data_IF_940138104867
#
_entry.id   IF_940138104867
#
_cell.length_a   1.000
_cell.length_b   1.000
_cell.length_c   1.000
_cell.angle_alpha   90.00
_cell.angle_beta   90.00
_cell.angle_gamma   90.00
#
_symmetry.space_group_name_H-M   'P 1'
#
loop_
_entity.id
_entity.type
_entity.pdbx_description
1 polymer ?
#
# COMPACT_ATOMS: atom_id res chain seq x y z
N UNK A 1 -18.41 -5.88 -17.45
CA UNK A 1 -17.72 -7.10 -18.28
C UNK A 1 -19.49 -7.72 -18.08
N UNK A 2 -19.75 -8.41 -16.70
CA UNK A 2 -20.56 -9.06 -16.49
C UNK A 2 -21.77 -8.66 -16.18
N UNK A 3 -21.69 -7.46 -16.02
CA UNK A 3 -23.37 -7.06 -15.28
C UNK A 3 -23.55 -5.89 -16.65
N UNK A 4 -23.81 -6.30 -17.59
CA UNK A 4 -24.03 -5.71 -18.88
C UNK A 4 -25.22 -6.42 -18.67
N UNK A 5 -26.83 -6.25 -19.24
CA UNK A 5 -28.24 -6.30 -19.68
C UNK A 5 -27.66 -8.22 -19.94
N UNK A 6 -27.15 -8.09 -20.81
CA UNK A 6 -26.39 -9.25 -22.11
C UNK A 6 -26.24 -10.23 -21.44
N UNK A 7 -25.89 -10.61 -20.05
CA UNK A 7 -25.80 -11.27 -19.04
C UNK A 7 -26.55 -11.82 -17.92
N UNK A 8 -27.86 -11.11 -18.05
CA UNK A 8 -28.97 -11.38 -17.23
C UNK A 8 -29.33 -12.56 -16.78
N UNK A 9 -29.28 -13.38 -17.97
CA UNK A 9 -29.23 -14.78 -17.85
C UNK A 9 -28.52 -15.55 -17.32
N UNK A 10 -27.06 -14.60 -16.49
CA UNK A 10 -26.49 -15.35 -15.70
C UNK A 10 -26.68 -15.53 -14.40
N UNK A 11 -26.54 -16.33 -13.37
CA UNK A 11 -27.35 -16.26 -12.20
C UNK A 11 -25.67 -15.48 -11.38
N UNK A 12 -26.26 -15.22 -10.00
CA UNK A 12 -24.84 -14.01 -9.46
C UNK A 12 -23.38 -15.38 -9.18
N UNK A 13 -23.80 -16.34 -8.85
CA UNK A 13 -22.90 -17.40 -8.69
C UNK A 13 -22.28 -17.94 -9.96
N UNK A 14 -22.88 -17.71 -11.05
CA UNK A 14 -22.15 -18.08 -12.24
C UNK A 14 -21.19 -17.05 -12.73
N UNK A 15 -21.56 -15.94 -12.78
CA UNK A 15 -21.31 -14.45 -12.76
C UNK A 15 -19.81 -14.30 -11.96
N UNK A 16 -19.61 -15.55 -10.95
CA UNK A 16 -18.66 -15.27 -10.30
C UNK A 16 -17.69 -16.25 -10.51
N UNK A 17 -18.36 -17.69 -11.33
CA UNK A 17 -17.50 -18.87 -11.49
C UNK A 17 -16.81 -18.29 -12.90
N UNK A 18 -17.40 -17.32 -13.84
CA UNK A 18 -17.22 -16.83 -14.84
C UNK A 18 -15.95 -15.89 -14.56
N UNK A 19 -16.42 -14.97 -13.58
CA UNK A 19 -15.10 -14.27 -13.36
C UNK A 19 -14.28 -14.52 -12.81
N UNK A 20 -13.60 -15.61 -11.97
CA UNK A 20 -12.73 -16.10 -11.36
C UNK A 20 -11.70 -16.76 -12.35
N UNK A 21 -12.48 -17.77 -13.63
CA UNK A 21 -11.92 -18.00 -14.84
C UNK A 21 -11.43 -17.04 -15.44
N UNK A 22 -11.67 -16.01 -15.87
CA UNK A 22 -11.06 -15.04 -16.60
C UNK A 22 -9.92 -13.84 -16.06
N UNK A 23 -9.95 -14.07 -14.47
CA UNK A 23 -8.49 -13.85 -13.51
C UNK A 23 -7.39 -14.53 -13.93
N UNK A 24 -7.72 -15.84 -14.03
CA UNK A 24 -6.36 -16.94 -13.60
C UNK A 24 -5.98 -16.56 -15.44
N UNK A 25 -7.00 -17.09 -16.74
CA UNK A 25 -6.51 -17.05 -17.47
C UNK A 25 -5.82 -16.05 -18.14
N UNK A 26 -6.28 -14.84 -17.83
CA UNK A 26 -5.99 -13.30 -18.27
C UNK A 26 -4.35 -13.31 -17.95
N UNK A 27 -3.72 -12.69 -19.06
CA UNK A 27 -2.53 -12.49 -19.18
C UNK A 27 -1.81 -11.41 -18.93
N UNK A 28 -3.16 -10.44 -19.11
CA UNK A 28 -2.77 -8.76 -18.80
C UNK A 28 -4.27 -8.90 -17.73
N UNK A 29 -3.86 -8.36 -16.95
CA UNK A 29 -5.01 -7.78 -15.77
C UNK A 29 -5.46 -6.20 -15.80
N UNK A 30 -4.69 -5.31 -16.63
CA UNK A 30 -4.61 -3.67 -16.20
C UNK A 30 -6.19 -3.40 -17.20
N UNK A 31 -6.34 -3.85 -18.11
CA UNK A 31 -7.67 -3.42 -18.25
C UNK A 31 -8.89 -3.68 -18.04
N UNK A 32 -9.43 -5.00 -17.54
CA UNK A 32 -10.14 -4.97 -16.48
C UNK A 32 -9.97 -4.37 -14.90
N UNK A 33 -8.84 -4.27 -14.15
CA UNK A 33 -8.88 -3.36 -13.05
C UNK A 33 -9.13 -2.02 -13.57
N UNK A 34 -8.86 -1.47 -14.48
CA UNK A 34 -9.63 0.22 -14.88
C UNK A 34 -11.07 0.12 -14.78
N UNK A 35 -11.17 -0.81 -15.39
CA UNK A 35 -12.54 -0.95 -15.88
C UNK A 35 -13.54 -1.49 -14.33
N UNK A 36 -13.18 -2.56 -13.54
CA UNK A 36 -13.59 -2.72 -12.32
C UNK A 36 -13.43 -1.64 -11.43
N UNK A 37 -12.71 -0.38 -11.62
CA UNK A 37 -12.15 0.70 -10.62
C UNK A 37 -13.23 2.03 -11.10
N UNK A 38 -13.32 2.15 -12.59
CA UNK A 38 -14.17 3.07 -12.49
C UNK A 38 -15.72 2.34 -12.27
N UNK A 39 -16.11 1.30 -12.27
CA UNK A 39 -17.50 0.95 -12.07
C UNK A 39 -17.73 0.89 -10.21
N UNK A 40 -16.65 0.57 -9.25
CA UNK A 40 -16.83 0.88 -7.76
C UNK A 40 -16.47 2.36 -7.38
N UNK A 41 -16.05 3.26 -8.65
CA UNK A 41 -16.25 4.51 -8.08
C UNK A 41 -17.59 5.31 -8.64
N UNK A 42 -17.93 5.06 -9.89
CA UNK A 42 -19.15 5.78 -10.56
C UNK A 42 -20.36 5.10 -10.10
N UNK A 43 -20.81 4.21 -9.32
CA UNK A 43 -21.70 3.59 -8.71
C UNK A 43 -21.14 2.80 -7.32
N UNK A 44 -22.14 2.93 -6.40
CA UNK A 44 -22.02 2.22 -5.44
C UNK A 44 -22.47 0.66 -6.00
N UNK A 45 -21.78 -0.25 -6.89
CA UNK A 45 -21.91 -1.58 -7.57
C UNK A 45 -21.57 -2.58 -5.99
N UNK A 46 -22.34 -3.72 -5.59
CA UNK A 46 -21.98 -4.35 -4.56
C UNK A 46 -21.22 -5.16 -5.59
N UNK A 47 -21.38 -5.52 -6.85
CA UNK A 47 -20.75 -7.02 -7.39
C UNK A 47 -19.44 -6.21 -8.30
N UNK A 48 -19.11 -4.91 -8.27
CA UNK A 48 -17.47 -4.51 -8.72
C UNK A 48 -16.85 -4.64 -7.76
N UNK A 49 -17.37 -4.04 -6.26
CA UNK A 49 -16.47 -4.69 -4.96
C UNK A 49 -16.32 -6.10 -4.77
N UNK A 50 -17.05 -6.93 -5.11
CA UNK A 50 -16.72 -8.33 -5.04
C UNK A 50 -15.66 -8.72 -6.30
N UNK A 51 -15.36 -8.19 -7.32
CA UNK A 51 -15.05 -8.79 -8.16
C UNK A 51 -13.58 -8.05 -8.34
N UNK A 52 -13.61 -6.88 -7.41
CA UNK A 52 -12.26 -6.28 -7.15
C UNK A 52 -11.88 -7.02 -5.86
N UNK A 53 -12.52 -7.47 -4.67
CA UNK A 53 -11.91 -8.43 -4.07
C UNK A 53 -11.40 -9.96 -4.39
N UNK A 54 -11.99 -10.10 -5.45
CA UNK A 54 -11.45 -10.95 -5.89
C UNK A 54 -9.97 -11.19 -7.24
N UNK A 55 -10.37 -10.15 -7.72
CA UNK A 55 -8.86 -9.74 -8.09
C UNK A 55 -7.98 -9.47 -7.08
N UNK A 56 -8.02 -8.57 -6.74
CA UNK A 56 -7.09 -8.62 -5.19
C UNK A 56 -7.05 -9.95 -4.60
N UNK A 57 -7.14 -10.54 -4.25
CA UNK A 57 -7.23 -12.08 -3.95
C UNK A 57 -6.29 -12.73 -4.89
N UNK A 58 -6.65 -12.67 -6.54
CA UNK A 58 -5.93 -13.03 -7.46
C UNK A 58 -4.45 -11.95 -7.72
N UNK A 59 -4.17 -11.42 -7.69
CA UNK A 59 -2.80 -10.09 -7.54
C UNK A 59 -2.33 -10.85 -6.40
N UNK A 60 -2.63 -10.86 -4.78
CA UNK A 60 -2.32 -11.05 -4.05
C UNK A 60 -1.65 -13.09 -3.80
N UNK A 61 -2.77 -13.42 -4.33
CA UNK A 61 -2.15 -14.93 -4.92
C UNK A 61 -0.36 -14.84 -5.72
N UNK A 62 -0.46 -14.15 -7.09
CA UNK A 62 0.31 -14.00 -7.82
C UNK A 62 1.76 -13.76 -6.86
N UNK A 63 1.58 -12.95 -5.91
CA UNK A 63 2.94 -12.63 -5.38
C UNK A 63 3.25 -13.37 -4.72
N UNK A 64 2.43 -14.26 -3.65
CA UNK A 64 3.01 -14.93 -2.91
C UNK A 64 3.23 -16.61 -3.02
N UNK A 65 2.77 -16.59 -4.59
CA UNK A 65 3.34 -18.08 -5.41
C UNK A 65 4.69 -17.70 -6.46
N UNK A 66 4.84 -16.18 -6.40
CA UNK A 66 6.02 -16.17 -7.67
C UNK A 66 7.28 -16.86 -6.45
N UNK A 67 8.56 -17.63 -7.60
CA UNK A 67 9.39 -18.31 -7.40
C UNK A 67 10.37 -16.54 -7.12
N UNK A 68 11.23 -17.53 -5.97
CA UNK A 68 12.57 -16.57 -5.95
C UNK A 68 12.90 -15.58 -7.25
N UNK A 69 13.55 -16.84 -7.99
CA UNK A 69 14.17 -16.10 -8.97
C UNK A 69 13.28 -15.12 -10.15
N UNK A 70 11.85 -15.29 -10.38
CA UNK A 70 11.17 -15.02 -10.59
C UNK A 70 10.21 -13.59 -10.35
N UNK A 71 10.94 -13.26 -8.99
CA UNK A 71 9.98 -12.58 -8.45
C UNK A 71 10.31 -11.16 -9.12
N UNK A 72 11.66 -11.07 -9.43
CA UNK A 72 12.09 -9.47 -10.12
C UNK A 72 11.27 -8.98 -11.28
N UNK A 73 11.56 -10.18 -12.18
CA UNK A 73 10.96 -10.28 -13.20
C UNK A 73 9.09 -10.16 -12.98
N UNK A 74 8.61 -10.46 -12.31
CA UNK A 74 7.00 -10.39 -12.19
C UNK A 74 6.64 -8.97 -11.49
N UNK A 75 7.74 -8.46 -10.72
CA UNK A 75 7.66 -7.66 -10.53
C UNK A 75 8.03 -5.74 -11.12
N UNK A 76 8.45 -6.69 -12.77
CA UNK A 76 8.82 -5.28 -13.85
C UNK A 76 7.84 -5.58 -14.74
N UNK A 77 6.41 -6.81 -14.27
CA UNK A 77 5.56 -6.41 -15.52
C UNK A 77 4.55 -6.20 -15.37
N UNK A 78 3.43 -5.94 -16.20
CA UNK A 78 2.40 -5.58 -15.84
C UNK A 78 1.63 -5.95 -14.47
N UNK A 79 1.64 -6.66 -13.82
CA UNK A 79 1.45 -7.16 -12.67
C UNK A 79 1.79 -5.76 -11.43
N UNK A 80 3.09 -5.03 -11.43
CA UNK A 80 3.49 -3.60 -10.98
C UNK A 80 2.34 -3.01 -11.38
N UNK A 81 1.56 -2.85 -12.13
CA UNK A 81 0.63 -1.65 -12.46
C UNK A 81 -0.28 -1.66 -11.85
N UNK A 82 -1.13 -3.11 -11.96
CA UNK A 82 -2.17 -3.96 -11.54
C UNK A 82 -2.04 -3.80 -9.58
N UNK A 83 -0.86 -3.74 -9.40
CA UNK A 83 -0.46 -3.58 -7.93
C UNK A 83 -0.86 -2.19 -7.47
N UNK A 84 -0.16 -1.34 -7.91
CA UNK A 84 -0.35 -0.21 -7.75
C UNK A 84 -1.87 0.73 -8.25
N UNK A 85 -2.59 0.60 -9.16
CA UNK A 85 -3.87 0.63 -9.19
C UNK A 85 -4.69 0.52 -8.13
N UNK A 86 -4.40 -1.20 -7.64
CA UNK A 86 -5.60 -1.23 -6.13
C UNK A 86 -4.98 -0.80 -5.13
N UNK A 87 -3.69 -0.50 -5.01
CA UNK A 87 -3.09 0.04 -3.33
C UNK A 87 -3.78 1.71 -3.81
N UNK A 88 -3.99 2.18 -4.52
CA UNK A 88 -4.32 3.51 -4.89
C UNK A 88 -5.57 3.85 -4.99
N UNK A 89 -6.27 2.52 -4.91
CA UNK A 89 -7.99 3.04 -4.91
C UNK A 89 -8.78 2.65 -3.87
N UNK A 90 -8.27 3.20 -2.90
CA UNK A 90 -8.98 2.93 -1.76
C UNK A 90 -9.51 1.69 -0.91
N UNK A 91 -9.11 0.64 -1.57
CA UNK A 91 -9.51 -0.77 -1.26
C UNK A 91 -9.39 -1.17 -0.62
N UNK A 92 -7.84 -0.78 0.37
CA UNK A 92 -7.47 -0.75 1.46
C UNK A 92 -8.02 -0.82 2.72
N UNK A 93 -9.06 0.66 2.35
CA UNK A 93 -9.97 0.73 3.72
C UNK A 93 -11.62 0.54 3.79
N UNK A 94 -11.64 -0.57 2.48
CA UNK A 94 -13.15 -1.58 2.56
C UNK A 94 -13.05 -2.58 3.71
N UNK A 95 -14.27 -2.67 4.13
CA UNK A 95 -14.24 -3.61 5.47
C UNK A 95 -13.66 -5.26 4.81
N UNK A 96 -12.86 -5.87 5.14
CA UNK A 96 -12.26 -7.28 4.75
C UNK A 96 -13.49 -8.57 5.38
N UNK A 97 -13.54 -9.55 4.49
CA UNK A 97 -14.32 -10.31 4.84
C UNK A 97 -13.04 -11.02 5.53
N UNK A 98 -14.42 -12.67 6.47
CA UNK A 98 -13.60 -13.01 7.19
C UNK A 98 -12.02 -13.79 6.80
N UNK A 99 -12.02 -14.58 5.11
CA UNK A 99 -11.27 -15.08 4.57
C UNK A 99 -10.10 -13.73 4.53
N UNK A 100 -10.12 -12.90 4.15
CA UNK A 100 -9.25 -11.77 3.86
C UNK A 100 -8.65 -11.25 5.39
N UNK A 101 -9.42 -11.21 6.26
CA UNK A 101 -8.91 -10.79 7.63
C UNK A 101 -8.00 -12.24 8.39
N UNK A 102 -8.48 -13.49 7.94
CA UNK A 102 -7.17 -14.46 8.41
C UNK A 102 -6.22 -14.58 7.55
N UNK A 103 -6.24 -13.92 6.21
CA UNK A 103 -5.00 -14.13 5.09
C UNK A 103 -4.23 -12.93 5.75
N UNK A 104 -4.72 -12.03 5.75
CA UNK A 104 -4.35 -10.87 6.57
C UNK A 104 -3.23 -10.71 7.69
N UNK A 105 -4.13 -11.18 9.10
CA UNK A 105 -3.06 -11.36 10.22
C UNK A 105 -2.35 -12.56 9.62
N UNK A 106 -2.39 -13.90 8.97
CA UNK A 106 -1.08 -14.65 8.87
C UNK A 106 0.23 -14.15 8.09
N UNK A 107 0.06 -13.17 7.29
CA UNK A 107 0.97 -12.07 6.64
C UNK A 107 1.33 -11.37 7.86
N UNK A 108 0.61 -10.63 7.99
CA UNK A 108 1.19 -9.75 9.26
C UNK A 108 2.19 -10.52 10.18
N UNK A 109 1.88 -11.50 10.80
CA UNK A 109 1.85 -11.92 12.02
C UNK A 109 3.62 -12.75 11.43
N UNK A 110 3.83 -12.97 9.63
CA UNK A 110 5.54 -13.32 9.44
C UNK A 110 6.15 -11.88 9.21
N UNK A 111 5.24 -11.07 9.13
CA UNK A 111 6.51 -9.91 8.85
C UNK A 111 6.65 -9.02 10.57
N UNK A 112 6.05 -9.28 11.60
CA UNK A 112 6.14 -8.60 12.69
C UNK A 112 8.10 -8.90 13.11
N UNK A 113 8.38 -9.96 12.32
CA UNK A 113 10.26 -10.34 12.58
C UNK A 113 11.38 -8.93 11.39
N UNK A 114 10.59 -8.72 10.79
CA UNK A 114 10.98 -7.59 9.43
C UNK A 114 10.86 -8.15 8.19
N UNK A 115 11.57 -7.68 7.62
CA UNK A 115 11.91 -8.45 5.98
C UNK A 115 12.98 -8.37 5.57
N UNK A 116 13.59 -9.56 5.94
CA UNK A 116 14.71 -10.54 5.79
C UNK A 116 15.13 -11.54 4.80
N UNK A 117 13.78 -11.82 3.90
CA UNK A 117 13.65 -13.38 3.37
C UNK A 117 12.64 -12.26 1.67
N UNK A 118 13.25 -13.22 0.84
CA UNK A 118 12.03 -13.39 -0.32
C UNK A 118 10.82 -13.52 0.40
N UNK A 119 10.61 -14.44 0.93
CA UNK A 119 9.35 -14.76 1.65
C UNK A 119 8.60 -13.68 2.09
N UNK A 120 9.15 -12.69 3.15
CA UNK A 120 8.59 -11.64 3.68
C UNK A 120 8.37 -10.43 2.46
N UNK A 121 9.13 -10.46 1.58
CA UNK A 121 9.03 -9.24 0.43
C UNK A 121 7.16 -9.98 -0.19
N UNK A 122 7.39 -11.37 -0.26
CA UNK A 122 6.38 -12.05 -1.11
C UNK A 122 5.41 -11.81 -0.09
N UNK A 123 5.03 -11.62 1.38
CA UNK A 123 4.25 -11.05 2.16
C UNK A 123 3.69 -9.61 2.58
N UNK A 124 4.61 -8.89 2.35
CA UNK A 124 5.01 -7.28 1.79
C UNK A 124 4.09 -7.32 1.17
N UNK A 125 4.41 -7.64 -0.20
CA UNK A 125 3.51 -7.45 -1.48
C UNK A 125 1.72 -7.68 -1.79
N UNK A 126 1.54 -8.60 -0.68
CA UNK A 126 0.26 -8.99 -0.67
C UNK A 126 -0.56 -8.64 0.28
N UNK A 127 0.01 -7.93 1.67
CA UNK A 127 -0.34 -7.11 2.93
C UNK A 127 -1.01 -5.56 1.88
N UNK A 128 0.08 -5.45 1.52
CA UNK A 128 0.15 -3.79 1.10
C UNK A 128 -1.24 -3.60 0.30
N UNK A 129 -2.10 -4.89 -0.10
CA UNK A 129 -2.93 -4.83 -1.20
C UNK A 129 -4.53 -4.81 -0.05
N UNK A 130 -4.23 -4.90 0.87
CA UNK A 130 -5.10 -4.64 2.37
C UNK A 130 -5.27 -3.62 3.44
N UNK A 131 -3.72 -3.26 3.40
CA UNK A 131 -3.84 -2.58 4.85
C UNK A 131 -2.91 -1.14 4.05
N UNK A 132 -2.96 -0.09 5.07
CA UNK A 132 -1.84 0.52 4.59
C UNK A 132 -0.76 1.00 5.66
N UNK A 133 0.44 0.99 5.29
CA UNK A 133 1.90 0.81 6.57
C UNK A 133 1.45 0.52 7.57
N UNK A 134 0.54 2.02 8.06
CA UNK A 134 0.73 2.47 9.60
C UNK A 134 -0.19 1.31 10.05
N UNK A 135 -0.84 0.28 9.73
CA UNK A 135 -1.71 -0.56 10.35
C UNK A 135 -1.08 -2.13 10.33
N UNK A 136 0.02 -2.08 9.18
CA UNK A 136 1.18 -3.40 9.28
C UNK A 136 1.99 -2.83 10.70
N UNK A 137 2.06 -3.76 11.55
CA UNK A 137 3.47 -3.77 12.82
C UNK A 137 4.34 -3.91 11.90
N UNK A 138 4.74 -3.25 11.00
CA UNK A 138 5.88 -3.24 10.07
C UNK A 138 7.09 -2.83 11.13
N UNK A 139 8.03 -3.98 11.09
CA UNK A 139 9.86 -3.57 11.65
C UNK A 139 10.30 -3.13 10.33
N UNK A 140 10.26 -2.11 9.65
CA UNK A 140 11.30 -1.18 8.89
C UNK A 140 12.59 -1.39 9.26
N UNK A 141 13.12 -1.32 9.77
CA UNK A 141 14.21 -1.09 10.60
C UNK A 141 15.16 -2.26 10.21
N UNK A 142 16.39 -2.08 9.40
CA UNK A 142 17.17 -3.16 8.70
C UNK A 142 16.33 -3.73 7.95
N UNK A 143 15.17 -3.55 7.10
CA UNK A 143 15.05 -4.42 6.10
C UNK A 143 15.78 -4.51 5.22
N UNK A 144 15.81 -5.56 4.78
CA UNK A 144 16.21 -6.07 3.59
C UNK A 144 15.37 -5.84 1.64
N UNK A 145 15.39 -4.47 1.45
CA UNK A 145 14.22 -4.60 0.54
C UNK A 145 15.27 -4.66 -1.32
N UNK A 146 15.11 -5.03 -1.75
CA UNK A 146 15.41 -4.92 -3.16
C UNK A 146 15.73 -3.68 -4.31
N UNK A 147 16.21 -3.07 -5.17
CA UNK A 147 16.25 -1.96 -5.64
C UNK A 147 15.19 -1.69 -6.38
N UNK A 148 14.72 -2.62 -7.08
CA UNK A 148 13.62 -2.70 -8.10
C UNK A 148 12.32 -2.39 -7.54
N UNK A 149 12.46 -2.27 -6.02
CA UNK A 149 11.07 -2.44 -5.45
C UNK A 149 11.24 -1.01 -4.37
N UNK A 150 12.25 -0.75 -3.98
CA UNK A 150 12.97 0.43 -2.78
C UNK A 150 11.96 1.45 -2.75
N UNK A 151 11.62 2.38 -4.31
CA UNK A 151 10.91 3.18 -4.70
C UNK A 151 9.04 3.32 -4.02
N UNK A 152 8.64 2.06 -4.74
CA UNK A 152 7.49 1.75 -4.40
C UNK A 152 7.57 1.58 -3.04
N UNK A 153 8.41 0.40 -2.05
CA UNK A 153 8.33 0.52 -0.47
C UNK A 153 8.53 1.60 0.09
N UNK A 154 9.12 2.64 -0.08
CA UNK A 154 9.34 3.78 0.50
C UNK A 154 7.94 4.75 0.37
N UNK A 155 7.26 5.05 -1.05
CA UNK A 155 5.98 5.47 -1.39
C UNK A 155 4.70 5.00 -0.50
N UNK A 156 4.77 3.80 -0.28
CA UNK A 156 4.06 2.59 0.80
C UNK A 156 3.93 3.29 1.89
N UNK A 157 4.99 3.39 2.58
CA UNK A 157 5.59 3.78 4.00
C UNK A 157 4.73 4.93 4.24
N UNK A 158 5.39 5.98 3.31
CA UNK A 158 4.71 7.34 3.47
C UNK A 158 3.27 7.62 3.32
N UNK A 159 2.80 6.99 2.86
CA UNK A 159 1.70 6.76 1.85
C UNK A 159 0.04 7.70 2.77
N UNK A 160 0.18 8.90 2.64
CA UNK A 160 -0.75 9.89 3.45
C UNK A 160 -2.10 10.16 3.21
N UNK A 161 -2.78 8.81 2.04
CA UNK A 161 -3.62 8.80 1.72
C UNK A 161 -4.98 9.30 2.52
N UNK A 162 -6.21 10.15 1.85
CA UNK A 162 -7.07 10.74 2.74
C UNK A 162 -8.09 10.09 3.60
N UNK A 163 -7.77 8.38 3.22
CA UNK A 163 -8.90 7.22 3.73
C UNK A 163 -8.24 6.97 5.30
N UNK A 164 -6.74 7.27 5.51
CA UNK A 164 -6.19 7.08 6.73
C UNK A 164 -6.80 7.76 7.77
N UNK A 165 -7.39 9.07 7.39
CA UNK A 165 -8.29 9.93 8.54
C UNK A 165 -9.74 9.84 9.19
N UNK A 166 -9.47 8.60 9.97
CA UNK A 166 -10.26 8.44 10.64
C UNK A 166 -10.15 7.71 12.33
N UNK A 167 -10.52 6.43 12.08
CA UNK A 167 -10.06 5.46 13.77
C UNK A 167 -8.75 5.72 14.00
N UNK A 168 -7.97 5.45 12.46
CA UNK A 168 -6.80 4.91 12.28
C UNK A 168 -5.78 6.40 12.45
N UNK A 169 -6.20 7.94 12.68
CA UNK A 169 -5.54 9.07 13.02
C UNK A 169 -4.07 8.75 13.61
N UNK A 170 -4.66 8.33 14.42
CA UNK A 170 -3.82 8.18 15.81
C UNK A 170 -3.11 6.94 15.34
N UNK A 171 -3.21 5.62 15.11
CA UNK A 171 -1.90 4.54 14.43
C UNK A 171 -0.88 5.32 13.72
N UNK A 172 -1.89 6.37 12.57
CA UNK A 172 -0.96 6.75 11.54
C UNK A 172 -0.08 8.45 11.86
N UNK A 173 -0.50 8.60 13.07
CA UNK A 173 0.38 9.97 13.56
C UNK A 173 1.77 9.32 14.08
N UNK A 174 1.18 8.02 15.41
CA UNK A 174 2.23 7.53 15.75
C UNK A 174 3.69 6.67 14.71
N UNK A 175 2.94 6.17 13.44
CA UNK A 175 3.49 5.69 12.73
C UNK A 175 4.35 6.52 12.07
N UNK A 176 4.25 7.72 11.71
CA UNK A 176 5.05 8.62 11.33
C UNK A 176 5.70 9.16 11.86
N UNK A 177 6.01 9.25 13.12
CA UNK A 177 6.46 10.29 14.10
C UNK A 177 7.84 9.04 14.39
N UNK A 178 7.44 7.49 14.25
CA UNK A 178 8.85 6.81 14.38
C UNK A 178 9.33 6.60 13.27
N UNK A 179 8.83 6.90 12.21
CA UNK A 179 9.63 6.98 10.50
C UNK A 179 10.61 8.37 10.65
N UNK A 180 9.97 9.19 11.13
CA UNK A 180 10.80 10.62 11.22
C UNK A 180 11.75 10.07 12.14
N UNK A 181 11.81 9.92 13.28
CA UNK A 181 12.80 9.56 14.34
C UNK A 181 14.11 8.82 13.61
N UNK A 182 13.37 7.91 12.73
CA UNK A 182 14.40 6.62 12.51
C UNK A 182 14.88 7.85 11.05
N UNK A 183 14.72 8.40 10.30
CA UNK A 183 15.24 9.09 9.33
C UNK A 183 16.50 10.06 10.28
N UNK A 184 15.92 11.38 11.38
CA UNK A 184 16.76 11.86 12.08
C UNK A 184 18.08 11.24 12.33
N UNK A 185 17.97 9.85 13.14
CA UNK A 185 18.52 9.05 13.77
C UNK A 185 19.80 8.46 12.98
N UNK A 186 19.41 8.06 11.31
CA UNK A 186 20.14 7.54 10.62
C UNK A 186 20.98 8.67 9.51
N UNK A 187 20.65 9.88 9.58
CA UNK A 187 21.26 11.24 9.08
C UNK A 187 22.34 11.38 9.62
N UNK A 188 21.72 11.66 11.31
CA UNK A 188 22.98 11.61 12.64
C UNK A 188 24.49 10.65 12.51
N UNK A 189 23.98 9.49 12.30
CA UNK A 189 25.17 7.84 11.97
C UNK A 189 25.37 8.30 10.10
N UNK A 190 24.96 8.71 9.51
CA UNK A 190 25.41 8.62 8.19
C UNK A 190 26.69 9.29 8.01
N UNK A 191 27.03 10.50 8.77
CA UNK A 191 28.58 11.15 8.45
C UNK A 191 29.93 10.17 8.57
N UNK A 192 29.78 8.94 8.53
CA UNK A 192 30.54 7.98 8.68
C UNK A 192 31.65 8.07 7.06
N UNK A 193 30.30 7.96 6.29
CA UNK A 193 30.62 8.19 4.46
C UNK A 193 29.97 8.66 3.38
N UNK A 194 30.41 8.88 2.23
CA UNK A 194 29.75 9.90 1.53
C UNK A 194 28.32 8.71 0.85
N UNK A 195 29.03 7.55 0.64
CA UNK A 195 27.86 6.58 -0.18
C UNK A 195 26.50 6.44 0.42
N UNK A 196 26.77 6.71 2.08
CA UNK A 196 25.35 6.26 2.89
C UNK A 196 24.93 7.54 3.49
N UNK A 197 25.92 8.93 3.04
CA UNK A 197 24.90 10.10 3.02
C UNK A 197 24.17 9.98 1.82
N UNK A 198 24.40 9.86 0.29
CA UNK A 198 23.90 9.99 -0.74
C UNK A 198 22.34 8.86 -0.89
N UNK A 199 22.49 7.66 -0.07
CA UNK A 199 21.09 7.16 0.44
C UNK A 199 20.36 8.03 0.92
N UNK A 200 20.61 8.29 2.39
CA UNK A 200 19.69 8.90 2.67
C UNK A 200 19.45 10.31 2.67
N UNK A 201 20.02 11.09 1.67
CA UNK A 201 18.91 12.13 1.06
C UNK A 201 18.48 11.55 0.25
N UNK A 202 18.53 10.09 -0.68
CA UNK A 202 17.50 9.95 -1.50
C UNK A 202 16.15 9.65 -0.45
N UNK A 203 16.79 8.84 0.75
CA UNK A 203 14.90 8.64 1.15
C UNK A 203 14.63 9.67 1.41
N UNK A 204 15.27 10.96 2.38
CA UNK A 204 14.86 12.54 2.66
C UNK A 204 14.00 12.92 1.47
N UNK A 205 14.17 13.33 0.46
CA UNK A 205 14.15 13.34 -0.94
C UNK A 205 12.77 13.29 -1.57
N UNK A 206 12.04 11.92 -1.57
CA UNK A 206 10.92 11.13 -1.13
C UNK A 206 10.09 11.61 0.03
N UNK A 207 10.41 11.78 1.00
CA UNK A 207 9.64 11.91 2.28
C UNK A 207 9.40 13.47 1.77
N UNK A 208 10.29 14.20 1.48
CA UNK A 208 10.14 15.56 1.49
C UNK A 208 8.61 15.82 0.57
N UNK A 209 8.72 15.03 -0.79
CA UNK A 209 7.88 15.07 -1.97
C UNK A 209 6.83 14.41 -1.43
N UNK A 210 6.42 13.26 -0.69
CA UNK A 210 4.79 13.09 -0.17
C UNK A 210 4.32 13.88 0.89
N UNK A 211 5.33 14.27 1.87
CA UNK A 211 4.61 15.25 3.28
C UNK A 211 4.63 16.65 2.72
N UNK A 212 4.69 16.85 1.19
CA UNK A 212 4.22 18.45 1.01
C UNK A 212 2.70 18.18 0.11
N UNK A 213 2.28 17.03 -0.46
CA UNK A 213 0.64 16.20 -0.27
C UNK A 213 0.03 17.30 0.33
N UNK A 214 -0.97 17.66 -0.01
CA UNK A 214 -2.54 17.65 0.81
C UNK A 214 -2.53 17.18 1.41
N UNK A 215 -2.75 15.87 1.47
CA UNK A 215 -2.60 15.10 3.17
C UNK A 215 -2.14 15.85 4.45
N UNK A 216 -0.90 16.55 4.15
CA UNK A 216 -0.06 16.81 5.46
C UNK A 216 -0.15 18.12 5.69
N UNK A 217 -1.43 18.96 5.88
CA UNK A 217 -1.95 20.10 5.72
C UNK A 217 -3.17 19.91 7.02
N UNK A 218 -3.19 20.38 8.01
CA UNK A 218 -3.90 20.68 8.78
C UNK A 218 -4.85 21.17 8.99
N UNK A 219 -5.16 21.61 7.49
CA UNK A 219 -6.45 22.83 7.20
C UNK A 219 -7.18 21.84 6.59
N UNK A 220 -6.81 20.81 6.11
CA UNK A 220 -7.57 19.61 4.98
C UNK A 220 -8.44 18.80 6.37
N UNK A 221 -8.58 19.02 7.87
CA UNK A 221 -8.91 18.23 9.06
C UNK A 221 -9.78 19.23 9.54
N UNK A 222 -11.53 18.98 9.29
CA UNK A 222 -12.63 19.44 9.53
C UNK A 222 -12.49 19.64 11.62
N UNK A 223 -12.03 18.52 11.86
CA UNK A 223 -12.20 18.59 13.82
C UNK A 223 -11.10 19.16 14.19
N UNK A 224 -11.21 19.90 15.24
CA UNK A 224 -10.36 20.24 15.78
C UNK A 224 -9.08 19.45 16.59
N UNK A 225 -9.95 18.60 17.11
CA UNK A 225 -9.10 17.46 18.26
C UNK A 225 -8.38 17.00 17.04
N UNK A 226 -8.75 17.13 15.75
CA UNK A 226 -7.73 16.46 14.73
C UNK A 226 -6.14 16.81 14.56
N UNK A 227 -7.01 17.92 14.39
CA UNK A 227 -5.94 19.66 13.75
C UNK A 227 -4.98 19.93 15.43
N UNK A 228 -5.41 19.50 16.42
CA UNK A 228 -4.51 19.60 17.42
C UNK A 228 -3.37 18.23 17.49
N UNK A 229 -4.26 16.86 17.44
CA UNK A 229 -2.91 16.03 17.28
C UNK A 229 -2.04 15.74 16.12
N UNK A 230 -2.72 16.49 14.90
CA UNK A 230 -1.68 16.73 13.78
C UNK A 230 -0.34 17.74 14.05
N UNK A 231 -0.87 18.88 14.72
CA UNK A 231 -0.01 20.26 15.07
C UNK A 231 1.25 20.14 15.12
N UNK A 232 1.98 19.30 16.29
CA UNK A 232 3.19 18.48 16.43
C UNK A 232 3.76 17.63 15.54
N UNK A 233 3.34 16.85 14.64
CA UNK A 233 3.55 15.75 13.77
C UNK A 233 4.04 16.99 12.81
N UNK A 234 3.37 17.86 12.65
CA UNK A 234 4.31 19.07 11.45
C UNK A 234 4.56 19.76 11.89
N UNK A 235 4.74 20.18 13.25
CA UNK A 235 5.96 20.98 13.18
C UNK A 235 7.42 20.32 13.74
N UNK A 236 7.51 18.83 13.81
CA UNK A 236 8.38 18.03 13.54
C UNK A 236 9.01 17.68 12.34
N UNK A 237 8.03 17.85 11.27
CA UNK A 237 7.89 17.65 10.21
C UNK A 237 8.86 19.28 9.36
N UNK A 238 8.41 20.15 9.51
CA UNK A 238 8.59 21.18 9.37
C UNK A 238 10.27 21.55 9.58
N UNK A 239 10.47 21.11 10.73
CA UNK A 239 11.70 21.38 11.72
C UNK A 239 13.01 20.31 10.91
N UNK A 240 12.41 19.39 10.21
CA UNK A 240 13.18 17.84 9.85
C UNK A 240 13.54 18.43 8.74
N UNK A 241 12.41 19.43 7.73
CA UNK A 241 13.12 19.54 6.16
C UNK A 241 13.47 21.08 6.16
N UNK A 242 13.78 21.67 7.16
CA UNK A 242 14.42 22.81 7.35
C UNK A 242 15.84 22.85 7.94
N UNK A 243 16.12 21.64 8.12
CA UNK A 243 17.45 21.02 8.57
C UNK A 243 18.17 20.18 7.43
N UNK A 244 17.53 19.54 6.32
CA UNK A 244 17.59 18.66 5.49
C UNK A 244 17.84 19.03 4.09
N UNK A 245 16.98 19.97 3.75
CA UNK A 245 16.85 20.24 2.69
C UNK A 245 17.60 21.79 1.71
#
# INVERSE_FOLDING_TARGET
MLDSPEYNFLTPELKQIVFRKLLVKSQDLRPLTLQLLDQYHRKANPLALENLRQLRLQVAGKWLNASVDTLESLYQSSLKEVHQMLIQSSLQVELLTGSERQLVNQLTQRLNQGIHTSHHLKALLAVMLYQPACQINLNYQNAIIPGYFFQDFLNYLWDSSPWIIGSNLQQWIQFNRGLLKYLHTNLELAHCTDSHLDFWHHVVAVFTKVSNTPAWNSDNYSAKKSQELLQDLFNDRAQFLQLNT
#
